data_IF_969192885083
#
_entry.id   IF_969192885083
#
_cell.length_a   1.000
_cell.length_b   1.000
_cell.length_c   1.000
_cell.angle_alpha   90.00
_cell.angle_beta   90.00
_cell.angle_gamma   90.00
#
_symmetry.space_group_name_H-M   'P 1'
#
loop_
_entity.id
_entity.type
_entity.pdbx_description
1 polymer ?
#
# COMPACT_ATOMS: atom_id res chain seq x y z
N UNK A 1 66.88 28.57 -60.48
CA UNK A 1 65.62 28.79 -60.49
C UNK A 1 65.48 27.46 -58.96
N UNK A 2 65.00 27.93 -57.79
CA UNK A 2 64.97 27.18 -56.84
C UNK A 2 63.53 27.29 -55.93
N UNK A 3 62.56 26.05 -56.18
CA UNK A 3 61.49 25.90 -55.79
C UNK A 3 61.29 25.97 -54.68
N UNK A 4 60.75 26.58 -54.19
CA UNK A 4 60.44 26.67 -52.26
C UNK A 4 59.15 25.31 -52.39
N UNK A 5 59.51 24.19 -51.55
CA UNK A 5 57.76 23.83 -51.04
C UNK A 5 57.61 23.79 -49.66
N UNK A 6 56.19 24.22 -49.68
CA UNK A 6 55.62 24.58 -48.46
C UNK A 6 55.20 23.12 -47.74
N UNK A 7 55.45 23.36 -46.49
CA UNK A 7 54.59 22.10 -45.74
C UNK A 7 53.74 22.91 -45.14
N UNK A 8 52.66 22.21 -45.08
CA UNK A 8 51.30 22.21 -44.58
C UNK A 8 51.37 21.45 -43.19
N UNK A 9 51.27 21.87 -42.40
CA UNK A 9 51.05 20.97 -41.14
C UNK A 9 49.28 20.70 -40.70
N UNK A 10 48.86 19.91 -41.06
CA UNK A 10 47.27 19.54 -40.50
C UNK A 10 47.16 19.24 -38.98
N UNK A 11 46.79 20.64 -38.39
CA UNK A 11 46.47 20.06 -36.77
C UNK A 11 45.03 19.06 -36.84
N UNK A 12 45.04 17.63 -35.77
CA UNK A 12 43.84 17.32 -35.97
C UNK A 12 42.97 17.99 -35.02
N UNK A 13 41.82 17.94 -35.47
CA UNK A 13 40.58 18.16 -34.46
C UNK A 13 40.10 17.77 -33.46
N UNK A 14 40.35 17.88 -32.34
CA UNK A 14 40.05 16.67 -31.16
C UNK A 14 38.87 16.93 -30.95
N UNK A 15 37.99 16.18 -31.43
CA UNK A 15 36.26 16.32 -30.72
C UNK A 15 36.16 15.34 -29.58
N UNK A 16 36.08 16.02 -28.52
CA UNK A 16 35.83 15.78 -27.09
C UNK A 16 34.16 15.63 -26.78
N UNK A 17 34.11 13.94 -27.19
CA UNK A 17 32.99 13.37 -26.29
C UNK A 17 32.66 13.77 -25.13
N UNK A 18 31.82 14.72 -24.83
CA UNK A 18 31.40 14.84 -23.77
C UNK A 18 30.33 13.65 -23.35
N UNK A 19 30.81 12.75 -22.56
CA UNK A 19 30.30 11.53 -22.03
C UNK A 19 29.44 12.01 -20.84
N UNK A 20 28.05 12.14 -20.87
CA UNK A 20 26.86 12.63 -19.89
C UNK A 20 27.25 11.17 -19.25
N UNK A 21 27.41 11.63 -18.00
CA UNK A 21 27.12 10.23 -17.55
C UNK A 21 26.01 10.17 -17.08
N UNK A 22 25.18 9.14 -17.25
CA UNK A 22 23.81 8.87 -16.96
C UNK A 22 23.99 8.58 -15.60
N UNK A 23 23.98 9.38 -14.64
CA UNK A 23 23.39 8.65 -12.76
C UNK A 23 22.63 7.50 -13.21
N UNK A 24 23.49 6.20 -12.67
CA UNK A 24 22.04 5.97 -12.62
C UNK A 24 20.75 5.78 -10.91
N UNK A 25 19.74 6.09 -11.57
CA UNK A 25 18.66 6.73 -9.84
C UNK A 25 19.40 4.82 -9.01
N UNK A 26 19.84 5.02 -8.02
CA UNK A 26 19.96 3.95 -7.60
C UNK A 26 18.70 3.18 -7.17
N UNK A 27 18.47 1.89 -7.00
CA UNK A 27 16.72 1.67 -6.53
C UNK A 27 16.90 1.66 -5.00
N UNK A 28 15.79 2.26 -4.22
CA UNK A 28 16.12 1.81 -2.77
C UNK A 28 15.12 0.65 -2.25
N UNK A 29 15.02 -0.34 -1.24
CA UNK A 29 14.51 -1.22 -1.11
C UNK A 29 13.77 -0.75 0.20
N UNK A 30 12.39 -1.18 0.28
CA UNK A 30 11.74 -1.38 1.38
C UNK A 30 10.84 -2.49 2.03
N UNK A 31 10.58 -2.95 3.29
CA UNK A 31 9.79 -3.89 3.26
C UNK A 31 8.67 -3.63 4.33
N UNK A 32 7.67 -4.32 4.07
CA UNK A 32 6.49 -4.18 5.91
C UNK A 32 5.94 -5.53 6.22
N UNK A 33 6.37 -6.02 7.23
CA UNK A 33 5.76 -6.92 7.75
C UNK A 33 3.91 -6.82 8.16
N UNK A 34 3.39 -6.90 7.37
CA UNK A 34 1.60 -7.11 8.02
C UNK A 34 1.28 -7.47 9.22
N UNK A 35 0.39 -7.35 10.28
CA UNK A 35 0.26 -7.95 11.34
C UNK A 35 -1.17 -7.79 11.64
N UNK A 36 -2.22 -8.83 11.88
CA UNK A 36 -3.80 -8.33 12.07
C UNK A 36 -3.70 -7.18 12.84
N UNK A 37 -4.94 -6.53 12.35
CA UNK A 37 -5.56 -5.42 13.10
C UNK A 37 -6.22 -5.75 14.51
N UNK A 38 -5.91 -5.36 15.67
CA UNK A 38 -5.99 -5.78 16.86
C UNK A 38 -7.97 -5.69 17.36
N UNK A 39 -8.68 -6.49 16.58
CA UNK A 39 -9.63 -6.75 16.98
C UNK A 39 -10.47 -7.22 18.03
N UNK A 40 -11.51 -6.97 18.86
CA UNK A 40 -11.67 -8.82 19.68
C UNK A 40 -12.51 -9.84 18.94
N UNK A 41 -11.32 -10.76 19.25
CA UNK A 41 -11.87 -12.35 18.75
C UNK A 41 -13.34 -12.42 18.48
N UNK A 42 -13.83 -11.97 19.77
CA UNK A 42 -15.79 -12.20 19.20
C UNK A 42 -15.88 -11.91 18.27
N UNK A 43 -15.31 -10.43 17.63
CA UNK A 43 -16.09 -9.40 17.09
C UNK A 43 -16.02 -9.34 15.78
N UNK A 44 -14.68 -9.56 15.44
CA UNK A 44 -14.14 -10.44 14.00
C UNK A 44 -14.12 -11.65 13.79
N UNK A 45 -14.54 -12.71 14.77
CA UNK A 45 -14.43 -13.95 14.32
C UNK A 45 -13.38 -14.88 14.22
N UNK A 46 -12.14 -14.14 14.90
CA UNK A 46 -11.12 -14.57 14.86
C UNK A 46 -9.76 -14.24 14.09
N UNK A 47 -10.44 -13.05 12.82
CA UNK A 47 -9.43 -12.85 12.13
C UNK A 47 -8.20 -12.77 12.41
N UNK A 48 -7.16 -13.30 11.52
CA UNK A 48 -5.23 -13.55 11.99
C UNK A 48 -4.75 -13.48 10.62
N UNK A 49 -4.85 -12.04 9.74
CA UNK A 49 -4.94 -11.27 8.43
C UNK A 49 -3.44 -11.25 8.69
N UNK A 50 -2.33 -11.88 7.81
CA UNK A 50 -1.02 -11.10 7.92
C UNK A 50 -0.24 -11.52 6.44
N UNK A 51 0.61 -10.47 6.97
CA UNK A 51 1.35 -10.57 5.73
C UNK A 51 3.08 -10.09 5.51
N UNK A 52 3.02 -9.97 4.08
CA UNK A 52 4.58 -9.48 3.54
C UNK A 52 4.76 -8.45 2.67
N UNK A 53 5.20 -7.09 2.70
CA UNK A 53 5.72 -6.78 1.42
C UNK A 53 6.70 -6.31 1.22
N UNK A 54 7.44 -6.52 -0.45
CA UNK A 54 8.74 -6.70 -0.67
C UNK A 54 8.49 -5.17 -1.94
N UNK A 55 9.02 -4.04 -1.57
CA UNK A 55 9.01 -2.79 -2.27
C UNK A 55 10.29 -2.29 -2.56
N UNK A 56 10.14 -2.03 -3.76
CA UNK A 56 11.41 -1.56 -4.82
C UNK A 56 11.45 -0.32 -5.63
N UNK A 57 11.70 0.99 -5.30
CA UNK A 57 11.70 2.60 -5.61
C UNK A 57 12.85 2.77 -6.39
N UNK A 58 12.49 3.30 -7.86
CA UNK A 58 13.53 3.88 -8.48
C UNK A 58 13.16 4.75 -9.56
N UNK A 59 13.42 6.07 -9.00
CA UNK A 59 13.07 7.24 -9.30
C UNK A 59 11.39 7.54 -8.32
N UNK A 60 10.28 7.46 -9.00
CA UNK A 60 9.28 7.37 -8.70
C UNK A 60 8.32 5.92 -9.39
N UNK A 61 9.05 5.09 -9.85
CA UNK A 61 8.55 3.39 -9.83
C UNK A 61 8.79 3.22 -9.03
N UNK A 62 7.71 2.59 -7.93
CA UNK A 62 7.58 1.69 -7.42
C UNK A 62 7.23 0.38 -7.54
N UNK A 63 7.86 -0.73 -7.54
CA UNK A 63 7.81 -2.30 -7.15
C UNK A 63 7.23 -2.98 -6.05
N UNK A 64 6.24 -3.52 -6.64
CA UNK A 64 5.36 -4.22 -5.12
C UNK A 64 5.06 -5.66 -5.34
N UNK A 65 5.43 -6.49 -4.26
CA UNK A 65 5.66 -7.86 -4.02
C UNK A 65 4.42 -7.77 -2.61
N UNK A 66 3.68 -8.67 -2.89
CA UNK A 66 2.89 -8.35 -1.50
C UNK A 66 2.06 -10.04 -1.64
N UNK A 67 2.42 -10.64 -0.04
CA UNK A 67 1.57 -11.37 0.21
C UNK A 67 0.95 -11.73 1.24
N UNK A 68 -0.27 -12.16 1.52
CA UNK A 68 -1.26 -12.09 2.75
C UNK A 68 -1.50 -13.53 2.52
N UNK A 69 -2.23 -13.82 3.72
CA UNK A 69 -2.61 -15.21 4.42
C UNK A 69 -3.73 -14.99 5.09
N UNK A 70 -4.89 -15.76 5.55
CA UNK A 70 -6.05 -15.70 6.81
C UNK A 70 -7.09 -14.68 6.22
N UNK A 71 -7.33 -14.10 4.79
CA UNK A 71 -8.14 -13.04 4.33
C UNK A 71 -9.40 -13.94 4.32
N UNK A 72 -10.75 -13.51 3.56
CA UNK A 72 -12.20 -14.17 3.64
C UNK A 72 -12.02 -14.93 1.65
N UNK A 73 -11.97 -16.18 1.98
CA UNK A 73 -11.51 -17.01 0.61
C UNK A 73 -12.16 -16.54 -0.74
N UNK A 74 -11.67 -16.43 -1.75
CA UNK A 74 -12.40 -16.25 -3.17
C UNK A 74 -12.78 -14.30 -3.14
N UNK A 75 -12.20 -13.87 -2.56
CA UNK A 75 -13.18 -12.31 -2.47
C UNK A 75 -11.83 -11.16 -2.74
N UNK A 76 -12.30 -10.33 -3.05
CA UNK A 76 -11.19 -8.89 -3.72
C UNK A 76 -11.33 -8.62 -2.09
N UNK A 77 -9.54 -8.01 -1.82
CA UNK A 77 -9.45 -7.50 -0.51
C UNK A 77 -9.03 -5.63 -1.35
N UNK A 78 -9.52 -4.95 -0.57
CA UNK A 78 -8.73 -3.96 -1.07
C UNK A 78 -7.69 -3.49 -0.37
N UNK A 79 -6.74 -2.99 -1.21
CA UNK A 79 -5.39 -3.23 -0.11
C UNK A 79 -4.66 -1.18 -0.77
N UNK A 80 -4.19 -0.94 0.42
CA UNK A 80 -3.56 0.76 0.05
C UNK A 80 -2.28 0.89 1.12
N UNK A 81 -1.81 1.68 0.46
CA UNK A 81 -0.41 2.59 1.14
C UNK A 81 -1.38 3.91 1.50
N UNK A 82 -1.53 3.84 3.17
CA UNK A 82 -2.03 4.93 3.85
C UNK A 82 -0.79 5.99 4.44
N UNK A 83 -0.94 6.87 4.51
CA UNK A 83 -0.29 7.67 4.89
C UNK A 83 -0.79 9.28 5.40
N UNK A 84 -0.39 9.97 6.54
CA UNK A 84 -0.19 11.62 5.87
C UNK A 84 1.72 12.22 5.76
N UNK A 85 2.07 12.86 4.99
CA UNK A 85 3.12 13.06 4.69
C UNK A 85 3.91 13.70 6.32
N UNK A 86 4.83 13.29 7.09
CA UNK A 86 4.81 14.05 8.45
C UNK A 86 4.71 13.64 9.55
N UNK A 87 3.27 12.87 9.50
CA UNK A 87 2.35 12.48 10.48
C UNK A 87 3.21 10.92 11.31
N UNK A 88 3.05 11.02 12.53
CA UNK A 88 3.25 9.59 13.61
C UNK A 88 2.96 8.40 13.07
N UNK A 89 1.80 8.04 11.52
CA UNK A 89 1.39 7.26 11.04
C UNK A 89 1.75 6.30 11.55
N UNK A 90 0.64 5.39 11.72
CA UNK A 90 1.02 4.00 12.49
C UNK A 90 0.14 3.14 12.33
N UNK A 91 -0.29 1.04 12.61
CA UNK A 91 -0.96 0.56 12.24
C UNK A 91 -1.94 0.84 14.17
N UNK A 92 -3.37 0.89 13.70
CA UNK A 92 -4.22 1.03 14.88
C UNK A 92 -3.77 0.29 16.26
N UNK A 93 -4.44 0.60 17.41
CA UNK A 93 -4.00 -0.65 18.00
C UNK A 93 -5.26 -0.39 18.58
N UNK A 94 -6.41 -1.25 19.61
CA UNK A 94 -7.26 -1.92 20.34
C UNK A 94 -7.96 -0.04 21.05
N UNK A 95 -7.32 0.63 21.58
CA UNK A 95 -7.51 1.71 22.03
C UNK A 95 -8.60 2.51 20.92
N UNK A 96 -7.86 2.21 19.57
CA UNK A 96 -8.90 3.16 18.81
C UNK A 96 -10.31 2.70 18.61
N UNK A 97 -11.04 1.39 19.53
CA UNK A 97 -12.46 1.01 19.27
C UNK A 97 -13.18 1.88 20.47
N UNK A 98 -13.37 2.65 19.51
CA UNK A 98 -13.86 4.18 20.92
C UNK A 98 -15.98 4.24 20.35
N UNK A 99 -16.12 3.59 19.36
CA UNK A 99 -17.57 3.61 18.46
C UNK A 99 -17.88 5.18 18.35
N UNK A 100 -17.14 5.68 17.55
CA UNK A 100 -17.00 7.05 16.64
C UNK A 100 -17.55 7.20 14.95
N UNK A 101 -17.91 5.99 14.66
CA UNK A 101 -17.20 5.47 13.63
C UNK A 101 -18.45 5.05 12.41
N UNK A 102 -18.20 4.08 11.29
CA UNK A 102 -19.64 4.01 11.16
C UNK A 102 -20.13 2.60 11.52
N UNK A 103 -21.69 2.32 12.00
CA UNK A 103 -21.94 1.21 12.99
C UNK A 103 -21.79 0.30 11.56
N UNK A 104 -21.65 -1.38 11.57
CA UNK A 104 -22.26 -2.46 10.90
C UNK A 104 -23.80 -2.21 10.91
N UNK A 105 -24.31 -2.16 12.40
CA UNK A 105 -26.02 -1.86 12.35
C UNK A 105 -26.11 -0.93 12.98
N UNK A 106 -26.49 0.08 12.74
CA UNK A 106 -27.41 1.47 13.29
C UNK A 106 -28.03 1.25 14.44
N UNK A 107 -28.49 0.04 14.89
CA UNK A 107 -29.97 -0.40 15.51
C UNK A 107 -28.80 -0.53 17.03
N UNK A 108 -27.74 -1.52 16.88
CA UNK A 108 -26.97 -1.91 18.76
C UNK A 108 -25.82 -0.72 18.14
N UNK A 109 -25.30 0.48 17.97
CA UNK A 109 -24.42 1.45 17.76
C UNK A 109 -24.91 2.00 19.07
N UNK A 110 -23.95 2.18 19.72
CA UNK A 110 -23.89 3.05 20.87
C UNK A 110 -22.19 3.94 21.03
N UNK A 111 -22.91 5.21 21.06
CA UNK A 111 -21.71 6.01 20.68
C UNK A 111 -20.64 6.20 22.24
N UNK A 112 -19.64 5.84 22.04
CA UNK A 112 -18.41 6.15 22.78
C UNK A 112 -18.88 4.52 23.79
N UNK A 113 -19.14 3.32 23.12
CA UNK A 113 -19.09 2.18 23.82
C UNK A 113 -18.55 1.20 22.82
N UNK A 114 -17.47 0.44 23.30
CA UNK A 114 -16.32 -0.29 22.22
C UNK A 114 -17.29 -2.11 21.60
N UNK A 115 -17.46 -1.77 20.73
CA UNK A 115 -17.88 -3.11 20.25
C UNK A 115 -17.20 -4.09 19.76
N UNK A 116 -15.90 -3.93 19.80
CA UNK A 116 -14.49 -4.75 19.47
C UNK A 116 -13.98 -4.50 18.26
N UNK A 117 -14.83 -3.98 17.14
CA UNK A 117 -14.04 -3.86 16.27
C UNK A 117 -13.37 -2.55 15.69
N UNK A 118 -12.91 -2.01 15.02
CA UNK A 118 -11.75 -0.82 14.71
C UNK A 118 -12.77 -0.93 13.48
N UNK A 119 -13.64 0.27 13.26
CA UNK A 119 -13.95 0.55 12.01
C UNK A 119 -13.42 1.33 11.24
N UNK A 120 -13.38 1.78 9.72
CA UNK A 120 -12.79 2.41 8.86
C UNK A 120 -12.45 3.94 9.62
N UNK A 121 -12.93 4.31 9.90
CA UNK A 121 -13.16 5.96 10.72
C UNK A 121 -12.57 6.16 11.82
N UNK A 122 -12.42 5.07 12.78
CA UNK A 122 -11.60 4.33 14.30
C UNK A 122 -10.31 4.37 13.87
N UNK A 123 -10.05 3.49 12.22
CA UNK A 123 -8.32 3.31 12.06
C UNK A 123 -8.04 4.46 11.41
N UNK A 124 -8.87 5.37 10.46
CA UNK A 124 -8.37 6.25 9.88
C UNK A 124 -7.29 7.34 10.40
N UNK A 125 -7.14 8.17 12.26
CA UNK A 125 -6.32 9.13 12.48
C UNK A 125 -5.55 7.88 12.80
N UNK A 126 -5.11 6.88 12.88
CA UNK A 126 -3.92 5.60 12.80
C UNK A 126 -2.45 6.02 12.03
N UNK A 127 -3.68 5.54 10.42
CA UNK A 127 -3.08 5.08 9.30
C UNK A 127 -3.07 6.08 8.16
N UNK A 128 -3.98 7.04 8.06
CA UNK A 128 -4.32 8.48 7.20
C UNK A 128 -5.49 8.10 6.35
N UNK A 129 -5.21 8.73 5.21
CA UNK A 129 -5.88 8.55 4.00
C UNK A 129 -5.54 7.47 3.45
N UNK A 130 -5.84 7.07 2.31
CA UNK A 130 -5.27 6.69 0.91
C UNK A 130 -4.41 7.42 0.06
N UNK A 131 -3.15 6.23 0.07
CA UNK A 131 -2.15 7.52 -0.65
C UNK A 131 -2.37 7.01 -2.09
N UNK A 132 -2.20 5.27 -2.21
CA UNK A 132 -1.94 4.83 -3.49
C UNK A 132 -3.17 3.20 -3.31
N UNK A 133 -3.53 3.26 -4.49
CA UNK A 133 -4.85 1.79 -3.99
C UNK A 133 -3.73 0.55 -5.13
N UNK A 134 -3.65 -0.46 -4.45
CA UNK A 134 -2.96 -1.27 -4.71
C UNK A 134 -3.87 -2.10 -5.81
N UNK A 135 -4.48 -1.60 -6.97
CA UNK A 135 -5.24 -2.20 -8.05
C UNK A 135 -4.44 -3.72 -8.82
N UNK A 136 -5.00 -4.17 -9.29
CA UNK A 136 -3.96 -5.11 -10.40
C UNK A 136 -3.93 -4.64 -11.66
N UNK A 137 -5.01 -3.83 -11.93
CA UNK A 137 -5.41 -2.87 -13.16
C UNK A 137 -5.83 -1.72 -13.13
N UNK A 138 -5.41 -0.67 -14.12
CA UNK A 138 -5.99 0.75 -14.28
C UNK A 138 -5.79 1.72 -13.08
N UNK A 139 -6.57 2.70 -12.74
CA UNK A 139 -6.16 3.62 -11.75
C UNK A 139 -5.54 3.30 -10.62
N UNK A 140 -4.98 3.81 -9.90
CA UNK A 140 -4.05 3.66 -8.52
C UNK A 140 -4.41 4.81 -7.49
N UNK A 141 -4.73 5.53 -8.04
CA UNK A 141 -5.58 7.00 -7.22
C UNK A 141 -6.29 6.70 -6.12
N UNK A 142 -6.67 7.21 -5.10
CA UNK A 142 -7.41 7.36 -4.04
C UNK A 142 -8.55 6.59 -4.48
N UNK A 143 -8.73 7.34 -5.74
CA UNK A 143 -10.70 7.03 -6.55
C UNK A 143 -10.67 5.95 -6.43
N UNK A 144 -9.48 5.34 -6.56
CA UNK A 144 -10.09 3.80 -7.21
C UNK A 144 -9.75 3.37 -5.58
N UNK A 145 -9.90 3.59 -4.23
CA UNK A 145 -10.10 2.63 -3.17
C UNK A 145 -10.92 1.66 -3.11
N UNK A 146 -12.20 1.93 -3.19
CA UNK A 146 -13.03 1.09 -3.54
C UNK A 146 -13.66 0.49 -4.61
N UNK A 147 -12.77 0.48 -5.92
CA UNK A 147 -13.13 -0.31 -6.93
C UNK A 147 -12.63 -1.09 -6.78
N UNK A 148 -13.33 -2.55 -5.90
CA UNK A 148 -13.19 -3.83 -5.51
C UNK A 148 -12.52 -4.83 -6.98
N UNK A 149 -13.47 -4.72 -8.11
CA UNK A 149 -13.28 -5.30 -9.32
C UNK A 149 -11.80 -5.00 -9.91
N UNK A 150 -10.95 -4.50 -9.29
CA UNK A 150 -9.55 -4.04 -9.89
C UNK A 150 -8.58 -4.50 -8.87
N UNK A 151 -9.30 -4.74 -7.46
CA UNK A 151 -8.36 -5.75 -6.45
C UNK A 151 -7.95 -7.42 -7.10
N UNK A 152 -6.81 -7.98 -6.49
CA UNK A 152 -7.37 -9.10 -6.47
C UNK A 152 -7.27 -9.99 -5.74
N UNK A 153 -8.25 -11.13 -5.87
CA UNK A 153 -8.98 -11.59 -5.11
C UNK A 153 -7.94 -12.71 -4.04
N UNK A 154 -8.30 -13.43 -3.26
CA UNK A 154 -8.07 -14.19 -2.40
C UNK A 154 -8.19 -16.17 -3.06
N UNK A 155 -7.18 -16.76 -2.89
CA UNK A 155 -7.23 -17.89 -3.25
C UNK A 155 -8.64 -18.70 -2.28
N UNK A 156 -8.79 -19.65 -2.61
CA UNK A 156 -10.03 -20.86 -1.54
C UNK A 156 -9.57 -20.71 -0.50
N UNK A 157 -7.81 -20.85 -0.08
CA UNK A 157 -7.57 -20.86 0.98
C UNK A 157 -7.08 -19.48 1.82
N UNK A 158 -8.09 -18.44 1.08
CA UNK A 158 -7.80 -17.19 2.13
C UNK A 158 -6.10 -16.73 1.86
N UNK A 159 -5.54 -17.04 0.74
CA UNK A 159 -4.08 -16.47 0.60
C UNK A 159 -3.92 -15.49 -0.93
N UNK A 160 -3.44 -14.26 -0.85
CA UNK A 160 -3.41 -13.51 -1.80
C UNK A 160 -1.77 -12.95 -2.32
N UNK A 161 -1.51 -12.80 -3.49
CA UNK A 161 -0.50 -12.49 -3.88
C UNK A 161 -0.53 -11.40 -4.89
N UNK A 162 -0.24 -10.40 -4.75
CA UNK A 162 -0.06 -9.28 -5.41
C UNK A 162 1.49 -8.92 -6.06
N UNK A 163 1.28 -8.64 -7.20
CA UNK A 163 2.57 -8.03 -7.80
C UNK A 163 2.04 -6.49 -8.96
N UNK A 164 2.79 -5.57 -8.76
CA UNK A 164 3.01 -4.24 -9.98
C UNK A 164 3.87 -3.33 -9.42
N UNK A 165 4.91 -2.55 -10.61
CA UNK A 165 4.71 -1.64 -10.85
C UNK A 165 4.39 -0.48 -11.14
N UNK A 166 4.44 0.60 -10.29
CA UNK A 166 3.28 1.82 -10.09
C UNK A 166 3.93 2.51 -10.35
N UNK A 167 3.80 4.37 -10.65
CA UNK A 167 4.41 5.53 -10.29
C UNK A 167 3.37 6.22 -9.63
N UNK A 168 4.34 6.27 -8.63
CA UNK A 168 3.84 7.21 -7.35
C UNK A 168 3.99 8.88 -7.57
N UNK A 169 3.07 9.25 -7.17
CA UNK A 169 3.34 10.62 -6.32
C UNK A 169 4.64 11.21 -5.49
N UNK A 170 5.23 12.28 -6.07
CA UNK A 170 6.69 12.83 -5.37
C UNK A 170 6.92 12.46 -4.04
N UNK A 171 5.79 13.19 -3.31
CA UNK A 171 6.02 13.17 -2.10
C UNK A 171 6.08 12.02 -1.64
N UNK A 172 5.47 10.41 -1.51
CA UNK A 172 4.74 9.37 -1.70
C UNK A 172 6.35 8.88 -1.67
N UNK A 173 7.33 8.95 -2.78
CA UNK A 173 8.75 8.05 -3.37
C UNK A 173 9.31 9.17 -1.89
N UNK A 174 9.28 10.40 -2.00
CA UNK A 174 10.33 10.83 -1.04
C UNK A 174 10.16 10.11 0.93
N UNK A 175 8.90 9.58 1.16
CA UNK A 175 8.58 9.45 2.54
C UNK A 175 7.70 8.13 2.79
N UNK A 176 8.31 7.20 1.43
CA UNK A 176 7.91 5.91 1.82
C UNK A 176 8.25 5.16 3.20
N UNK A 177 9.10 5.76 4.09
CA UNK A 177 9.09 5.13 5.12
C UNK A 177 8.13 5.60 6.40
N UNK A 178 7.03 6.57 6.26
CA UNK A 178 6.31 7.11 7.20
C UNK A 178 5.18 6.15 6.60
N UNK A 179 5.21 5.74 5.61
CA UNK A 179 3.53 5.19 5.45
C UNK A 179 3.37 3.84 5.54
N UNK A 180 2.03 3.17 5.09
CA UNK A 180 1.38 1.75 6.17
C UNK A 180 1.26 1.13 4.77
N UNK A 181 1.10 -0.20 4.97
CA UNK A 181 -0.01 -0.64 4.18
C UNK A 181 -1.28 -1.51 5.18
N UNK A 182 -2.17 -1.50 4.31
CA UNK A 182 -3.72 -1.67 5.50
C UNK A 182 -4.37 -2.51 4.22
N UNK A 183 -4.90 -3.78 4.70
CA UNK A 183 -5.73 -4.57 3.71
C UNK A 183 -7.17 -4.70 4.52
N UNK A 184 -7.93 -4.71 3.70
CA UNK A 184 -9.70 -4.64 3.93
C UNK A 184 -10.28 -5.56 3.46
N UNK A 185 -11.30 -5.91 4.83
CA UNK A 185 -12.49 -6.84 4.24
C UNK A 185 -11.98 -8.16 5.16
N UNK A 186 -13.25 -8.06 5.82
CA UNK A 186 -13.74 -9.59 6.65
C UNK A 186 -14.99 -9.73 6.28
N UNK A 187 -15.51 -11.14 6.80
CA UNK A 187 -16.77 -11.74 6.81
C UNK A 187 -16.77 -11.63 8.38
N UNK A 188 -17.83 -11.50 8.96
CA UNK A 188 -18.25 -11.34 9.84
C UNK A 188 -19.09 -11.94 10.45
N UNK A 189 -18.76 -12.71 11.92
CA UNK A 189 -19.53 -13.34 12.56
C UNK A 189 -20.92 -13.02 12.58
N UNK A 190 -21.83 -11.73 12.78
CA UNK A 190 -23.23 -11.66 12.21
C UNK A 190 -23.50 -11.52 10.92
N UNK A 191 -22.95 -11.44 9.81
CA UNK A 191 -22.85 -11.76 8.39
C UNK A 191 -23.55 -13.83 8.15
N UNK A 192 -24.68 -13.19 7.45
CA UNK A 192 -24.97 -14.35 6.96
C UNK A 192 -24.73 -14.60 5.65
N UNK A 193 -24.49 -13.94 4.88
CA UNK A 193 -24.02 -14.24 3.45
C UNK A 193 -22.61 -14.75 3.34
N UNK A 194 -21.94 -14.47 4.89
CA UNK A 194 -20.70 -15.22 5.05
C UNK A 194 -19.74 -14.52 3.81
N UNK A 195 -19.80 -13.31 3.63
CA UNK A 195 -19.00 -12.89 2.96
C UNK A 195 -18.61 -10.90 3.05
N UNK A 196 -17.31 -10.86 2.94
CA UNK A 196 -16.81 -9.15 3.20
C UNK A 196 -17.59 -8.42 2.30
N UNK A 197 -18.05 -8.74 1.56
CA UNK A 197 -18.68 -7.67 0.36
C UNK A 197 -20.10 -7.19 1.11
N UNK A 198 -20.98 -7.52 1.74
CA UNK A 198 -22.44 -7.50 2.01
C UNK A 198 -22.86 -6.47 2.47
N UNK A 199 -22.23 -5.70 2.76
CA UNK A 199 -21.97 -4.28 3.08
C UNK A 199 -20.84 -3.23 3.10
N UNK A 200 -20.54 -2.15 3.41
CA UNK A 200 -19.79 -1.54 3.25
C UNK A 200 -18.78 -1.21 4.84
N UNK A 201 -19.18 -1.40 5.23
CA UNK A 201 -18.65 -1.66 7.04
C UNK A 201 -17.80 -2.82 6.88
N UNK A 202 -17.96 -3.66 6.30
CA UNK A 202 -16.84 -5.16 6.08
C UNK A 202 -16.12 -5.07 4.85
N UNK A 203 -16.45 -4.52 3.94
CA UNK A 203 -15.87 -4.42 2.63
C UNK A 203 -14.52 -3.36 3.29
N UNK A 204 -14.79 -2.66 4.07
CA UNK A 204 -13.63 -0.92 4.60
C UNK A 204 -13.31 -1.60 5.77
N UNK A 205 -13.32 -2.43 6.09
CA UNK A 205 -12.87 -3.19 7.52
C UNK A 205 -11.27 -3.55 7.86
N UNK A 206 -10.10 -2.73 8.36
CA UNK A 206 -9.30 -2.97 7.94
C UNK A 206 -8.52 -4.47 9.07
N UNK A 207 -7.85 -5.04 8.76
CA UNK A 207 -7.86 -6.77 8.89
C UNK A 207 -6.40 -6.78 9.20
N UNK A 208 -5.57 -6.09 8.27
CA UNK A 208 -4.14 -6.15 8.77
C UNK A 208 -3.22 -4.66 8.12
N UNK A 209 -2.80 -4.41 9.19
CA UNK A 209 -1.44 -3.43 8.59
C UNK A 209 -0.04 -3.34 8.96
N UNK A 210 0.50 -2.86 8.39
CA UNK A 210 2.56 -3.21 8.85
C UNK A 210 2.98 -1.92 8.15
N UNK A 211 3.81 -0.80 9.09
CA UNK A 211 4.75 -0.28 8.44
C UNK A 211 5.47 -0.09 7.69
N UNK A 212 5.59 0.51 6.67
CA UNK A 212 6.73 0.13 5.49
C UNK A 212 8.38 0.82 6.40
N UNK A 213 9.46 -0.09 6.10
CA UNK A 213 10.71 0.70 6.91
C UNK A 213 11.66 0.43 5.56
N UNK A 214 12.37 1.04 5.31
CA UNK A 214 13.57 0.86 4.20
C UNK A 214 14.71 -0.31 5.00
N UNK A 215 14.67 -1.16 4.03
CA UNK A 215 15.53 -2.31 4.30
C UNK A 215 16.83 -2.16 4.49
N UNK A 216 17.51 -2.66 5.25
CA UNK A 216 19.09 -2.40 5.38
C UNK A 216 19.68 -3.09 4.63
#
# INVERSE_FOLDING_TARGET
MKKRFAVLLAAPLAVLVSGGAAMAVGASHYDATLRPVPHRHSADGGSQVHGTAVLRLSGRTLDINLKASGLTPNEPHAMHIHGLVDSRNECPDISADVNTGDPIDPSTFVAGKPDGLISLSEGAPSYGPIDVSLTARGDTSPASGLTLERFVKADSRGNLTYHRSVVVPKDIATNLSDLHIVIHGADLPSDKDHSSLSNLFEATLPVACGAINKSS
#
